data_IF_544812174544
#
_entry.id   IF_544812174544
#
_cell.length_a   1.000
_cell.length_b   1.000
_cell.length_c   1.000
_cell.angle_alpha   90.00
_cell.angle_beta   90.00
_cell.angle_gamma   90.00
#
_symmetry.space_group_name_H-M   'P 1'
#
loop_
_entity.id
_entity.type
_entity.pdbx_description
1 polymer ?
#
# COMPACT_ATOMS: atom_id res chain seq x y z
N UNK A 1 10.33 6.98 -61.14
CA UNK A 1 8.78 6.62 -61.42
C UNK A 1 7.96 6.71 -60.71
N UNK A 2 7.07 7.75 -61.01
CA UNK A 2 5.92 8.73 -62.00
C UNK A 2 4.79 7.16 -61.39
N UNK A 3 3.59 7.43 -60.82
CA UNK A 3 2.30 7.53 -61.19
C UNK A 3 1.52 6.78 -60.66
N UNK A 4 0.46 6.91 -60.30
CA UNK A 4 -0.43 8.14 -59.88
C UNK A 4 -1.71 8.28 -59.04
N UNK A 5 -2.21 9.18 -57.85
CA UNK A 5 -3.36 10.10 -57.95
C UNK A 5 -5.02 8.64 -58.44
N UNK A 6 -5.68 8.97 -57.15
CA UNK A 6 -7.24 9.46 -57.22
C UNK A 6 -8.16 8.91 -57.48
N UNK A 7 -9.33 8.83 -56.46
CA UNK A 7 -10.63 8.75 -56.53
C UNK A 7 -11.19 8.90 -55.27
N UNK A 8 -11.61 10.17 -54.79
CA UNK A 8 -12.75 11.24 -54.46
C UNK A 8 -14.41 10.76 -54.68
N UNK A 9 -14.77 10.94 -53.76
CA UNK A 9 -16.37 11.24 -53.52
C UNK A 9 -17.52 10.39 -53.36
N UNK A 10 -18.51 10.59 -52.35
CA UNK A 10 -19.68 10.25 -52.32
C UNK A 10 -20.39 10.38 -51.35
N UNK A 11 -20.81 11.72 -50.45
CA UNK A 11 -21.77 12.19 -49.65
C UNK A 11 -23.40 11.90 -50.33
N UNK A 12 -24.02 10.90 -49.48
CA UNK A 12 -25.56 10.89 -49.53
C UNK A 12 -26.31 11.44 -48.54
N UNK A 13 -27.08 12.80 -48.13
CA UNK A 13 -27.86 13.09 -47.04
C UNK A 13 -29.26 12.36 -47.90
N UNK A 14 -30.01 12.08 -47.12
CA UNK A 14 -31.03 11.53 -46.92
C UNK A 14 -31.90 12.48 -45.90
N UNK A 15 -32.53 13.26 -46.27
CA UNK A 15 -33.77 14.41 -45.44
C UNK A 15 -35.01 13.29 -45.67
N UNK A 16 -35.24 12.52 -44.23
CA UNK A 16 -37.23 12.26 -44.62
C UNK A 16 -38.03 13.37 -43.82
N UNK A 17 -38.84 14.54 -44.29
CA UNK A 17 -39.90 15.13 -43.29
C UNK A 17 -40.66 14.45 -43.65
N UNK A 18 -41.93 14.02 -42.38
CA UNK A 18 -42.93 14.14 -42.11
C UNK A 18 -43.74 14.82 -41.53
N UNK A 19 -44.68 15.41 -41.32
CA UNK A 19 -45.70 15.47 -41.09
C UNK A 19 -46.66 15.76 -39.92
N UNK A 20 -46.79 16.95 -39.62
CA UNK A 20 -47.44 17.10 -38.19
C UNK A 20 -49.14 16.90 -38.72
N UNK A 21 -49.45 15.97 -37.37
CA UNK A 21 -50.53 15.82 -36.88
C UNK A 21 -51.08 16.39 -35.44
N UNK A 22 -51.44 17.37 -35.22
CA UNK A 22 -52.25 18.24 -34.47
C UNK A 22 -53.73 17.14 -34.17
N UNK A 23 -53.77 16.47 -32.84
CA UNK A 23 -54.25 16.44 -32.15
C UNK A 23 -54.66 16.70 -31.05
N UNK A 24 -55.65 17.56 -30.83
CA UNK A 24 -56.10 18.10 -29.09
C UNK A 24 -56.98 17.49 -28.44
N UNK A 25 -56.39 16.57 -27.73
CA UNK A 25 -57.05 16.04 -26.59
C UNK A 25 -56.79 16.58 -25.30
N UNK A 26 -57.91 17.07 -24.59
CA UNK A 26 -57.88 17.99 -23.27
C UNK A 26 -57.48 16.61 -22.23
N UNK A 27 -56.08 16.80 -21.76
CA UNK A 27 -56.14 16.24 -20.92
C UNK A 27 -55.96 16.68 -19.24
N UNK A 28 -57.59 16.01 -18.36
CA UNK A 28 -57.23 16.20 -17.21
C UNK A 28 -56.10 15.77 -16.32
N UNK A 29 -55.84 16.56 -15.25
CA UNK A 29 -54.74 16.19 -14.62
C UNK A 29 -54.96 14.92 -13.67
N UNK A 30 -54.48 13.82 -13.90
CA UNK A 30 -54.39 12.41 -13.35
C UNK A 30 -53.56 12.86 -11.52
N UNK A 31 -54.73 12.99 -10.50
CA UNK A 31 -53.82 13.25 -8.96
C UNK A 31 -52.89 12.18 -9.06
N UNK A 32 -51.90 12.08 -9.00
CA UNK A 32 -50.84 11.18 -8.41
C UNK A 32 -51.20 10.66 -7.32
N UNK A 33 -50.94 9.26 -7.07
CA UNK A 33 -51.10 8.71 -5.65
C UNK A 33 -49.86 8.64 -4.82
N UNK A 34 -50.32 9.83 -3.29
CA UNK A 34 -49.23 9.92 -2.90
C UNK A 34 -49.13 8.53 -2.52
N UNK A 35 -47.67 8.07 -2.31
CA UNK A 35 -47.63 6.89 -1.98
C UNK A 35 -46.29 7.11 -0.86
N UNK A 36 -47.25 7.36 0.69
CA UNK A 36 -46.53 7.73 1.82
C UNK A 36 -45.24 6.44 1.81
N UNK A 37 -44.23 6.48 1.01
CA UNK A 37 -43.10 5.87 1.46
C UNK A 37 -42.78 6.04 3.05
N UNK A 38 -42.73 5.01 4.05
CA UNK A 38 -41.98 5.04 5.18
C UNK A 38 -41.13 5.60 5.15
N UNK A 39 -40.59 6.70 5.77
CA UNK A 39 -39.00 7.19 5.93
C UNK A 39 -38.29 6.05 7.24
N UNK A 40 -37.19 5.24 5.89
CA UNK A 40 -36.57 4.41 6.60
C UNK A 40 -35.49 5.78 7.21
N UNK A 41 -35.88 5.84 8.47
CA UNK A 41 -34.36 6.29 9.05
C UNK A 41 -33.68 4.90 9.56
N UNK A 42 -32.98 5.12 8.76
CA UNK A 42 -31.44 4.69 8.80
C UNK A 42 -30.92 4.98 10.04
N UNK A 43 -30.90 3.96 10.70
CA UNK A 43 -30.17 4.07 12.01
C UNK A 43 -28.80 4.19 12.04
N UNK A 44 -28.02 5.10 11.38
CA UNK A 44 -26.95 5.69 11.44
C UNK A 44 -26.28 4.20 12.46
N UNK A 45 -25.35 3.13 12.05
CA UNK A 45 -24.59 2.39 12.61
C UNK A 45 -23.82 3.39 13.50
N UNK A 46 -23.90 2.61 14.92
CA UNK A 46 -23.15 3.86 15.77
C UNK A 46 -21.47 3.97 15.27
N UNK A 47 -21.18 5.23 15.05
CA UNK A 47 -19.98 5.41 14.07
C UNK A 47 -18.76 4.68 15.62
N UNK A 48 -18.03 4.10 15.17
CA UNK A 48 -16.93 3.08 15.86
C UNK A 48 -15.77 3.97 16.61
N UNK A 49 -15.79 5.18 16.05
CA UNK A 49 -14.96 6.02 16.87
C UNK A 49 -15.61 7.42 17.97
N UNK A 50 -16.99 7.51 17.83
CA UNK A 50 -17.56 8.64 18.28
C UNK A 50 -17.08 8.87 19.74
N UNK A 51 -16.74 8.29 20.30
CA UNK A 51 -16.26 8.37 22.06
C UNK A 51 -15.13 8.73 21.50
N UNK A 52 -14.10 8.81 20.71
CA UNK A 52 -12.16 8.71 20.22
C UNK A 52 -12.17 10.05 20.64
N UNK A 53 -11.19 10.95 21.07
CA UNK A 53 -10.54 12.28 20.80
C UNK A 53 -10.14 12.01 18.91
N UNK A 54 -10.64 12.94 18.70
CA UNK A 54 -10.03 13.57 17.11
C UNK A 54 -9.04 13.12 16.97
N UNK A 55 -8.06 13.39 17.79
CA UNK A 55 -6.56 13.13 17.24
C UNK A 55 -6.41 11.70 17.65
N UNK A 56 -6.72 10.71 17.93
CA UNK A 56 -6.96 9.87 17.90
C UNK A 56 -7.79 8.83 16.41
N UNK A 57 -8.54 9.66 16.26
CA UNK A 57 -9.30 8.61 14.62
C UNK A 57 -8.46 9.65 13.76
N UNK A 58 -7.33 8.97 13.00
CA UNK A 58 -6.32 9.27 11.79
C UNK A 58 -7.08 9.41 10.57
N UNK A 59 -8.10 8.79 10.41
CA UNK A 59 -8.79 8.55 9.18
C UNK A 59 -10.44 9.13 9.30
N UNK A 60 -10.62 9.65 10.37
CA UNK A 60 -11.82 9.87 11.01
C UNK A 60 -12.52 10.96 10.25
N UNK A 61 -12.15 11.86 9.26
CA UNK A 61 -13.04 12.34 8.45
C UNK A 61 -12.75 13.44 7.44
N UNK A 62 -12.20 12.73 6.44
CA UNK A 62 -11.30 12.77 5.30
C UNK A 62 -11.75 12.33 4.41
N UNK A 63 -12.06 13.12 3.37
CA UNK A 63 -12.61 13.11 2.28
C UNK A 63 -13.74 11.82 1.83
N UNK A 64 -14.97 12.07 1.30
CA UNK A 64 -16.41 11.65 1.48
C UNK A 64 -16.09 9.76 1.25
N UNK A 65 -15.10 9.55 0.01
CA UNK A 65 -15.67 8.05 0.17
C UNK A 65 -14.59 7.13 1.19
N UNK A 66 -14.00 7.92 1.72
CA UNK A 66 -12.93 7.02 3.19
C UNK A 66 -13.81 6.78 4.25
N UNK A 67 -14.64 8.05 4.54
CA UNK A 67 -15.12 8.17 5.59
C UNK A 67 -16.01 7.11 5.94
N UNK A 68 -17.06 6.32 4.95
CA UNK A 68 -17.84 5.78 5.34
C UNK A 68 -17.34 4.18 5.74
N UNK A 69 -16.66 4.08 4.69
CA UNK A 69 -16.04 2.71 4.28
C UNK A 69 -14.57 1.73 5.88
N UNK A 70 -14.26 3.42 6.39
CA UNK A 70 -13.47 2.91 7.41
C UNK A 70 -14.34 2.60 8.68
N UNK A 71 -15.58 3.29 9.06
CA UNK A 71 -16.35 3.38 9.74
C UNK A 71 -17.56 1.89 9.95
N UNK A 72 -17.03 1.79 8.68
CA UNK A 72 -18.47 0.28 8.50
C UNK A 72 -17.59 -1.10 8.91
N UNK A 73 -18.31 -2.03 9.49
CA UNK A 73 -17.90 -3.10 9.71
C UNK A 73 -17.87 -3.72 8.63
N UNK A 74 -18.33 -3.55 7.37
CA UNK A 74 -18.48 -4.10 6.20
C UNK A 74 -17.34 -4.95 6.10
N UNK A 75 -17.52 -6.32 5.71
CA UNK A 75 -16.39 -7.38 5.55
C UNK A 75 -16.48 -7.15 3.75
N UNK A 76 -15.08 -7.36 3.24
CA UNK A 76 -14.45 -7.70 2.42
C UNK A 76 -15.26 -8.88 1.67
N UNK A 77 -17.09 -8.89 1.18
CA UNK A 77 -17.48 -10.00 0.51
C UNK A 77 -16.85 -10.75 -1.03
N UNK A 78 -16.64 -11.63 -0.94
CA UNK A 78 -16.27 -12.87 -2.13
C UNK A 78 -17.70 -13.82 -2.74
N UNK A 79 -17.49 -13.23 -3.86
CA UNK A 79 -18.89 -13.75 -4.75
C UNK A 79 -18.98 -14.72 -5.95
N UNK A 80 -17.46 -15.00 -5.87
CA UNK A 80 -16.80 -15.31 -7.44
C UNK A 80 -16.82 -17.52 -7.10
N UNK A 81 -16.42 -17.81 -7.84
CA UNK A 81 -16.83 -19.44 -7.94
C UNK A 81 -15.33 -20.11 -8.08
N UNK A 82 -13.74 -19.21 -7.59
CA UNK A 82 -13.00 -19.77 -6.91
C UNK A 82 -13.02 -20.69 -5.85
N UNK A 83 -13.95 -21.06 -4.80
CA UNK A 83 -14.04 -22.09 -4.33
C UNK A 83 -14.71 -23.46 -4.75
N UNK A 84 -15.49 -23.27 -5.91
CA UNK A 84 -15.90 -24.34 -6.32
C UNK A 84 -14.91 -25.08 -7.81
N UNK A 85 -14.39 -24.34 -8.11
CA UNK A 85 -13.23 -24.39 -9.24
C UNK A 85 -12.16 -25.20 -8.53
N UNK A 86 -12.29 -26.58 -9.70
CA UNK A 86 -11.35 -27.63 -9.53
C UNK A 86 -9.96 -26.97 -10.10
N UNK A 87 -9.20 -27.21 -9.09
CA UNK A 87 -7.41 -26.74 -9.40
C UNK A 87 -6.38 -27.95 -9.34
N UNK A 88 -7.56 -29.02 -10.37
CA UNK A 88 -6.29 -29.81 -11.04
C UNK A 88 -5.43 -29.94 -11.12
N UNK A 89 -4.76 -29.01 -12.35
CA UNK A 89 -3.55 -28.38 -12.49
C UNK A 89 -2.38 -28.05 -11.52
N UNK A 90 -3.05 -27.54 -10.65
CA UNK A 90 -2.43 -26.74 -9.21
C UNK A 90 -2.21 -28.15 -8.44
N UNK A 91 -2.92 -29.24 -8.16
CA UNK A 91 -2.62 -29.97 -7.55
C UNK A 91 -1.79 -31.29 -8.00
N UNK A 92 -2.27 -31.64 -9.54
CA UNK A 92 -0.60 -32.56 -10.30
C UNK A 92 0.50 -31.71 -10.20
N UNK A 93 0.62 -30.27 -9.48
CA UNK A 93 2.02 -30.08 -9.87
C UNK A 93 3.12 -30.98 -8.93
N UNK A 94 4.45 -31.10 -8.82
CA UNK A 94 4.87 -31.56 -7.62
C UNK A 94 5.08 -30.69 -6.88
N UNK A 95 5.33 -29.20 -6.78
CA UNK A 95 5.82 -28.10 -5.94
C UNK A 95 4.37 -27.24 -5.19
N UNK A 96 3.88 -26.86 -4.65
CA UNK A 96 3.29 -25.77 -4.10
C UNK A 96 3.66 -24.35 -4.67
N UNK A 97 3.60 -23.68 -5.47
CA UNK A 97 3.69 -22.69 -5.96
C UNK A 97 3.73 -21.33 -5.56
N UNK A 98 4.36 -20.22 -5.43
CA UNK A 98 3.77 -18.84 -4.95
C UNK A 98 4.40 -18.16 -6.07
N UNK A 99 3.59 -17.44 -6.19
CA UNK A 99 4.20 -16.04 -7.25
C UNK A 99 5.43 -15.09 -6.94
N UNK A 100 6.23 -14.43 -6.75
CA UNK A 100 6.19 -13.19 -6.32
C UNK A 100 6.43 -12.37 -7.09
N UNK A 101 6.57 -10.94 -7.00
CA UNK A 101 6.34 -9.76 -8.11
C UNK A 101 7.14 -8.41 -7.24
N UNK A 102 8.20 -8.20 -7.96
CA UNK A 102 8.45 -7.34 -7.23
C UNK A 102 10.07 -6.91 -8.27
N UNK A 103 10.14 -5.22 -8.15
CA UNK A 103 11.05 -4.27 -8.61
C UNK A 103 12.76 -5.07 -8.71
N UNK A 104 13.43 -6.03 -9.35
CA UNK A 104 14.73 -6.58 -9.50
C UNK A 104 15.90 -6.32 -10.45
N UNK A 105 15.37 -5.20 -11.06
CA UNK A 105 16.03 -4.53 -12.24
C UNK A 105 17.30 -3.61 -10.86
N UNK A 106 18.47 -4.21 -12.05
CA UNK A 106 19.57 -3.44 -10.99
C UNK A 106 19.66 -1.92 -11.21
N UNK A 107 18.78 -1.22 -12.59
CA UNK A 107 18.45 0.01 -12.72
C UNK A 107 17.44 0.68 -12.37
N UNK A 108 16.51 0.01 -11.56
CA UNK A 108 15.00 0.36 -10.80
C UNK A 108 15.52 1.12 -9.46
N UNK A 109 15.79 2.35 -8.99
CA UNK A 109 16.00 2.72 -7.50
C UNK A 109 14.86 2.22 -6.45
N UNK A 110 13.88 1.13 -6.77
CA UNK A 110 12.81 0.35 -5.88
C UNK A 110 13.90 -1.17 -5.90
N UNK A 111 14.70 -1.35 -6.46
CA UNK A 111 15.57 -2.62 -6.39
C UNK A 111 16.14 -3.26 -5.30
N UNK A 112 16.37 -2.08 -4.27
CA UNK A 112 17.19 -2.31 -2.86
C UNK A 112 15.60 -3.10 -1.86
N UNK A 113 15.16 -2.51 -2.08
CA UNK A 113 13.56 -3.04 -1.60
C UNK A 113 13.14 -4.03 -2.21
N UNK A 114 12.67 -4.26 -3.41
CA UNK A 114 12.50 -5.69 -4.15
C UNK A 114 13.04 -6.28 -3.79
N UNK A 115 14.60 -6.93 -3.69
CA UNK A 115 15.33 -7.52 -2.80
C UNK A 115 15.50 -7.71 -2.12
N UNK A 116 15.53 -7.10 -0.45
CA UNK A 116 14.90 -7.20 0.41
C UNK A 116 13.82 -8.21 0.55
N UNK A 117 12.79 -7.48 -0.05
CA UNK A 117 11.30 -8.61 0.02
C UNK A 117 11.37 -9.99 -0.60
N UNK A 118 12.03 -10.26 -1.59
CA UNK A 118 12.46 -11.18 -1.99
C UNK A 118 13.19 -12.63 -0.71
N UNK A 119 14.16 -11.82 -0.32
CA UNK A 119 15.15 -12.60 0.75
C UNK A 119 14.22 -12.54 1.81
N UNK A 120 13.29 -11.92 2.88
CA UNK A 120 12.34 -12.43 3.05
C UNK A 120 11.37 -13.47 3.29
N UNK A 121 10.93 -13.29 1.77
CA UNK A 121 9.98 -14.59 1.25
C UNK A 121 11.06 -15.86 1.46
N UNK A 122 12.28 -15.72 0.43
CA UNK A 122 12.66 -16.85 0.40
C UNK A 122 13.66 -17.53 2.18
N UNK A 123 13.40 -16.35 3.42
CA UNK A 123 14.05 -17.33 4.01
C UNK A 123 12.50 -17.91 4.87
N UNK A 124 11.38 -17.50 5.20
CA UNK A 124 10.27 -17.87 5.17
C UNK A 124 9.98 -19.34 4.57
N UNK A 125 9.77 -19.25 3.63
CA UNK A 125 9.66 -20.49 2.67
C UNK A 125 10.71 -21.57 2.66
N UNK A 126 11.69 -20.91 2.84
CA UNK A 126 13.08 -22.27 2.93
C UNK A 126 13.01 -22.80 4.53
N UNK A 127 12.02 -22.11 5.57
CA UNK A 127 11.97 -22.22 6.38
C UNK A 127 10.73 -23.25 6.57
N UNK A 128 9.83 -23.33 5.93
CA UNK A 128 8.39 -24.12 6.00
C UNK A 128 8.84 -24.83 5.13
N UNK A 129 10.10 -25.18 4.02
CA UNK A 129 10.34 -26.52 3.63
C UNK A 129 10.89 -27.48 4.13
N UNK A 130 12.18 -26.53 5.27
CA UNK A 130 12.89 -27.74 6.51
C UNK A 130 11.98 -28.33 7.51
N UNK A 131 10.98 -27.69 7.89
CA UNK A 131 9.29 -28.22 8.31
C UNK A 131 8.57 -29.46 7.54
N UNK A 132 8.87 -29.29 5.95
CA UNK A 132 8.70 -30.49 5.54
C UNK A 132 7.47 -29.85 4.30
N UNK A 133 7.31 -29.33 4.51
CA UNK A 133 6.37 -28.27 3.40
C UNK A 133 5.17 -28.26 3.79
N UNK A 134 4.15 -28.35 2.31
CA UNK A 134 2.33 -28.35 2.27
C UNK A 134 2.35 -30.09 2.71
N UNK A 135 1.54 -29.92 4.09
CA UNK A 135 0.90 -31.40 4.09
C UNK A 135 -0.53 -31.48 3.60
N UNK A 136 -0.95 -32.00 2.63
CA UNK A 136 -2.55 -32.56 2.33
C UNK A 136 -3.13 -32.76 3.73
N UNK A 137 -4.37 -32.76 3.37
CA UNK A 137 -5.30 -33.15 4.59
C UNK A 137 -5.42 -35.05 4.34
N UNK A 138 -5.72 -35.00 2.84
CA UNK A 138 -5.96 -36.19 2.54
C UNK A 138 -5.06 -37.30 2.39
N UNK A 139 -3.75 -36.91 3.73
CA UNK A 139 -2.82 -37.39 3.34
C UNK A 139 -2.13 -37.97 2.32
N UNK A 140 -2.49 -37.99 1.34
CA UNK A 140 -1.49 -37.93 0.29
C UNK A 140 -0.20 -36.94 0.40
N UNK A 141 1.10 -37.21 -0.68
CA UNK A 141 2.68 -36.52 -0.06
C UNK A 141 2.63 -35.49 -0.22
N UNK A 142 3.35 -35.13 0.93
CA UNK A 142 4.00 -33.47 0.76
C UNK A 142 4.56 -33.21 -0.07
N UNK A 143 4.61 -32.03 0.01
CA UNK A 143 4.96 -30.91 -1.25
C UNK A 143 5.80 -30.21 -0.94
N UNK A 144 6.97 -29.61 -1.60
CA UNK A 144 7.53 -28.36 -0.94
C UNK A 144 6.71 -27.10 -2.00
N UNK A 145 7.10 -26.17 -1.07
CA UNK A 145 6.90 -24.76 -1.55
C UNK A 145 7.87 -24.01 -2.53
N UNK A 146 7.22 -23.57 -3.49
CA UNK A 146 8.41 -23.29 -4.73
C UNK A 146 7.92 -21.55 -4.86
N UNK A 147 9.35 -20.58 -5.15
CA UNK A 147 8.71 -19.49 -5.40
C UNK A 147 8.95 -18.90 -6.36
N UNK A 148 7.95 -18.79 -7.87
CA UNK A 148 7.76 -18.09 -8.87
C UNK A 148 8.35 -17.04 -9.21
N UNK A 149 9.54 -16.57 -9.32
CA UNK A 149 10.16 -15.08 -9.37
C UNK A 149 10.06 -14.51 -10.58
N UNK A 150 9.22 -13.67 -10.27
CA UNK A 150 8.82 -12.29 -11.57
C UNK A 150 9.36 -10.85 -11.24
N UNK A 151 9.86 -10.47 -12.51
CA UNK A 151 10.21 -8.35 -11.79
C UNK A 151 9.22 -7.33 -12.98
N UNK A 152 8.67 -6.69 -12.21
CA UNK A 152 7.43 -5.92 -12.21
C UNK A 152 7.97 -4.97 -13.45
N UNK A 153 8.91 -5.05 -13.63
CA UNK A 153 9.69 -3.83 -14.48
C UNK A 153 9.53 -2.56 -14.45
N UNK A 154 8.38 -1.94 -13.27
CA UNK A 154 7.60 -0.53 -12.89
C UNK A 154 7.58 0.10 -14.62
N UNK A 155 6.88 -0.84 -15.62
CA UNK A 155 6.16 -0.59 -16.71
C UNK A 155 4.47 -1.60 -16.68
N UNK A 156 3.77 -0.72 -17.07
CA UNK A 156 1.65 -1.30 -16.92
C UNK A 156 1.78 -2.37 -17.73
N UNK A 157 2.02 -2.83 -18.75
CA UNK A 157 2.29 -4.44 -19.21
C UNK A 157 2.88 -5.24 -18.69
N UNK A 158 4.28 -4.85 -18.29
CA UNK A 158 4.98 -6.08 -17.55
C UNK A 158 4.29 -6.81 -16.63
N UNK A 159 3.53 -5.93 -15.78
CA UNK A 159 2.98 -6.36 -14.51
C UNK A 159 1.83 -7.72 -15.15
N UNK A 160 1.19 -7.08 -15.34
CA UNK A 160 0.05 -7.76 -16.01
C UNK A 160 0.44 -9.60 -16.49
N UNK A 161 1.35 -9.31 -17.39
CA UNK A 161 1.74 -10.19 -18.17
C UNK A 161 2.64 -11.64 -17.25
N UNK A 162 3.14 -11.13 -16.54
CA UNK A 162 4.34 -11.65 -15.25
C UNK A 162 3.20 -12.26 -14.50
N UNK A 163 2.12 -11.46 -13.97
CA UNK A 163 0.95 -12.68 -12.91
C UNK A 163 0.33 -13.34 -13.92
N UNK A 164 -0.39 -13.03 -15.29
CA UNK A 164 -1.06 -14.05 -16.03
C UNK A 164 0.03 -15.32 -16.30
N UNK A 165 1.41 -14.73 -16.50
CA UNK A 165 2.07 -16.19 -16.35
C UNK A 165 2.51 -17.04 -14.93
N UNK A 166 2.50 -16.24 -14.04
CA UNK A 166 2.45 -16.96 -12.59
C UNK A 166 1.20 -17.60 -12.51
N UNK A 167 0.29 -16.97 -12.45
CA UNK A 167 -1.06 -17.85 -12.48
C UNK A 167 -1.17 -19.33 -13.37
N UNK A 168 -1.27 -18.94 -14.69
CA UNK A 168 -1.91 -20.22 -15.62
C UNK A 168 -0.61 -20.57 -16.03
N UNK A 169 0.90 -20.77 -16.31
CA UNK A 169 1.90 -21.32 -16.65
C UNK A 169 2.54 -22.13 -15.59
N UNK A 170 2.62 -21.18 -14.66
CA UNK A 170 3.60 -21.75 -13.32
C UNK A 170 2.31 -22.28 -12.69
N UNK A 171 1.19 -22.44 -12.56
CA UNK A 171 -0.12 -22.41 -11.85
C UNK A 171 0.34 -22.09 -9.72
N UNK A 172 0.54 -20.67 -9.87
CA UNK A 172 0.69 -20.34 -8.48
C UNK A 172 -0.03 -20.27 -7.78
N UNK A 173 -0.89 -20.44 -6.82
CA UNK A 173 -2.11 -20.58 -5.78
C UNK A 173 -1.91 -19.17 -4.73
N UNK A 174 -1.74 -18.18 -4.95
CA UNK A 174 -1.04 -17.07 -4.73
C UNK A 174 0.04 -16.35 -5.10
N UNK A 175 0.00 -14.29 -4.75
CA UNK A 175 1.33 -14.09 -5.30
C UNK A 175 1.21 -13.39 -4.25
N UNK A 176 2.72 -12.74 -4.28
CA UNK A 176 3.47 -12.15 -2.99
C UNK A 176 4.03 -10.88 -3.51
N UNK A 177 3.73 -9.40 -3.36
CA UNK A 177 4.45 -8.67 -3.89
C UNK A 177 3.30 -7.79 -4.32
N UNK A 178 3.82 -6.03 -4.64
CA UNK A 178 4.63 -5.52 -5.24
C UNK A 178 5.32 -4.19 -4.39
N UNK A 179 6.50 -3.60 -4.55
CA UNK A 179 7.01 -2.35 -4.04
C UNK A 179 5.80 -1.53 -4.31
N UNK A 180 5.75 -1.04 -5.63
CA UNK A 180 5.32 -0.20 -6.70
C UNK A 180 3.36 -0.27 -6.20
N UNK A 181 2.82 0.61 -5.91
CA UNK A 181 1.65 0.83 -6.09
C UNK A 181 0.80 0.36 -7.32
N UNK A 182 1.45 0.72 -8.62
CA UNK A 182 0.60 0.88 -9.92
C UNK A 182 0.55 -0.87 -10.01
N UNK A 183 2.12 -1.48 -10.18
CA UNK A 183 2.26 -2.93 -9.98
C UNK A 183 0.92 -4.02 -9.51
N UNK A 184 0.88 -3.23 -8.31
CA UNK A 184 -0.08 -3.79 -7.21
C UNK A 184 -1.83 -3.87 -7.95
N UNK A 185 -2.13 -2.59 -8.10
CA UNK A 185 -2.74 -2.10 -8.94
C UNK A 185 -3.52 -3.26 -10.11
N UNK A 186 -2.06 -3.40 -10.69
CA UNK A 186 -2.16 -4.38 -11.92
C UNK A 186 -2.83 -5.72 -11.76
N UNK A 187 -2.23 -6.28 -10.59
CA UNK A 187 -2.43 -7.56 -9.83
C UNK A 187 -3.95 -7.43 -9.20
N UNK A 188 -4.32 -6.75 -8.75
CA UNK A 188 -5.56 -6.82 -8.06
C UNK A 188 -6.57 -6.44 -9.45
N UNK A 189 -6.07 -6.03 -10.56
CA UNK A 189 -7.22 -6.00 -11.58
C UNK A 189 -7.87 -7.39 -11.98
N UNK A 190 -6.19 -8.37 -12.23
CA UNK A 190 -6.18 -9.22 -12.82
C UNK A 190 -6.84 -10.15 -11.49
N UNK A 191 -6.78 -10.13 -10.25
CA UNK A 191 -7.41 -10.88 -9.65
C UNK A 191 -8.63 -11.00 -9.26
N UNK A 192 -9.17 -9.62 -10.16
CA UNK A 192 -10.81 -9.56 -10.30
C UNK A 192 -11.55 -10.28 -10.57
N UNK A 193 -10.83 -11.22 -12.26
CA UNK A 193 -10.73 -11.92 -13.30
C UNK A 193 -10.83 -13.00 -13.14
N UNK A 194 -9.23 -13.48 -12.33
CA UNK A 194 -8.95 -14.60 -12.12
C UNK A 194 -8.78 -15.57 -10.94
N UNK A 195 -9.08 -14.49 -9.92
CA UNK A 195 -9.48 -15.27 -8.42
C UNK A 195 -8.65 -15.24 -7.88
N UNK A 196 -7.32 -15.17 -7.50
CA UNK A 196 -6.12 -15.22 -6.62
C UNK A 196 -5.72 -14.66 -5.94
N UNK A 197 -5.46 -14.82 -4.48
CA UNK A 197 -5.01 -14.31 -3.05
C UNK A 197 -3.50 -13.40 -3.61
N UNK A 198 -3.90 -12.17 -3.25
CA UNK A 198 -2.55 -11.16 -3.34
C UNK A 198 -2.26 -11.15 -2.02
N UNK A 199 -1.13 -11.37 -1.27
CA UNK A 199 0.02 -10.75 0.02
C UNK A 199 0.64 -9.79 -0.47
N UNK A 200 0.48 -8.06 -0.38
CA UNK A 200 0.92 -7.70 -0.08
C UNK A 200 1.74 -6.45 0.76
N UNK A 201 2.99 -7.12 0.87
CA UNK A 201 4.22 -6.97 1.63
C UNK A 201 5.05 -5.53 1.81
N UNK A 202 5.09 -4.44 0.88
CA UNK A 202 5.73 -3.64 0.65
C UNK A 202 5.24 -2.29 0.13
N UNK A 203 3.87 -2.31 -0.87
CA UNK A 203 3.30 -0.83 -1.34
C UNK A 203 2.83 0.01 -0.14
N UNK A 204 3.48 1.07 0.02
CA UNK A 204 3.03 2.54 0.92
C UNK A 204 1.45 3.04 0.46
N UNK A 205 0.71 2.48 -0.52
CA UNK A 205 -0.10 3.10 -1.41
C UNK A 205 -1.49 2.51 -0.88
N UNK A 206 -2.41 3.36 0.24
CA UNK A 206 -3.17 3.13 0.84
C UNK A 206 -4.53 2.87 0.01
N UNK A 207 -4.67 3.52 -1.50
CA UNK A 207 -5.63 3.23 -2.33
C UNK A 207 -5.94 1.86 -3.05
N UNK A 208 -4.83 0.85 -2.90
CA UNK A 208 -5.11 -0.37 -2.67
C UNK A 208 -5.54 -1.33 -2.46
N UNK A 209 -6.26 -0.99 -0.78
CA UNK A 209 -7.22 -1.64 0.50
C UNK A 209 -8.30 -0.87 0.07
N UNK A 210 -8.60 0.33 -0.49
CA UNK A 210 -9.53 1.46 -0.86
C UNK A 210 -10.83 0.84 -1.79
N UNK A 211 -9.35 0.08 -2.36
CA UNK A 211 -10.41 -0.66 -3.66
C UNK A 211 -11.43 -1.62 -3.59
N UNK A 212 -11.21 -2.23 -2.16
CA UNK A 212 -12.00 -3.79 -1.57
C UNK A 212 -12.23 -4.48 -2.13
N UNK A 213 -10.64 -4.64 -3.25
CA UNK A 213 -10.88 -5.54 -4.15
C UNK A 213 -10.74 -7.36 -2.95
N UNK A 214 -11.59 -8.22 -3.21
CA UNK A 214 -11.58 -9.21 -1.73
C UNK A 214 -10.21 -10.45 -2.26
N UNK A 215 -9.18 -10.49 -3.02
CA UNK A 215 -8.45 -10.68 -3.31
C UNK A 215 -6.74 -10.06 -2.52
N UNK A 216 -6.89 -9.06 -1.59
CA UNK A 216 -5.35 -8.40 -1.38
C UNK A 216 -6.11 -8.67 0.40
N UNK A 217 -4.52 -9.51 0.71
CA UNK A 217 -4.15 -8.35 2.23
C UNK A 217 -2.82 -7.65 2.50
N UNK A 218 -2.86 -7.03 3.11
CA UNK A 218 -2.05 -5.71 2.89
C UNK A 218 -0.91 -5.31 4.39
N UNK A 219 0.14 -6.36 4.51
CA UNK A 219 0.62 -6.23 5.79
C UNK A 219 1.54 -5.27 6.13
N UNK A 220 2.05 -4.51 4.97
CA UNK A 220 3.00 -3.27 5.43
C UNK A 220 2.32 -1.82 5.47
N UNK A 221 3.00 -0.80 6.29
CA UNK A 221 1.98 0.35 7.09
C UNK A 221 2.12 1.16 5.53
N UNK A 222 0.61 1.89 5.53
CA UNK A 222 0.68 2.37 4.26
C UNK A 222 0.90 3.89 4.51
N UNK A 223 0.74 4.91 3.23
CA UNK A 223 0.97 6.22 3.32
C UNK A 223 -0.09 7.08 4.47
N UNK A 224 -1.16 6.21 4.82
CA UNK A 224 -2.47 7.37 5.55
C UNK A 224 -1.59 7.08 7.27
N UNK A 225 -0.78 5.45 7.91
CA UNK A 225 -0.16 5.65 9.22
C UNK A 225 1.29 6.48 9.02
N UNK A 226 1.92 7.06 7.95
CA UNK A 226 2.42 7.61 7.66
C UNK A 226 2.85 8.97 7.79
N UNK A 227 1.67 9.45 6.98
CA UNK A 227 0.72 10.68 6.52
C UNK A 227 0.52 11.34 8.13
N UNK A 228 0.00 10.55 9.06
CA UNK A 228 -1.05 10.47 10.15
C UNK A 228 0.40 11.09 11.38
N UNK A 229 1.57 10.07 11.02
CA UNK A 229 2.55 9.74 12.31
C UNK A 229 3.44 11.16 12.27
N UNK A 230 3.65 11.36 10.90
CA UNK A 230 4.43 12.93 10.03
C UNK A 230 3.69 14.24 10.60
N UNK A 231 2.40 14.27 10.53
CA UNK A 231 1.59 15.72 10.37
C UNK A 231 1.85 15.82 12.23
N UNK A 232 1.64 14.49 12.94
CA UNK A 232 1.71 14.66 14.52
C UNK A 232 2.74 15.49 14.85
N UNK A 233 4.21 14.94 14.22
CA UNK A 233 5.39 15.41 14.69
C UNK A 233 5.55 16.22 13.78
N UNK A 234 5.25 17.06 13.08
CA UNK A 234 5.60 18.59 12.10
C UNK A 234 4.89 19.51 12.82
N UNK A 235 2.92 19.16 13.45
CA UNK A 235 2.22 20.16 13.54
C UNK A 235 2.16 20.45 15.40
N UNK A 236 2.17 19.24 15.61
CA UNK A 236 1.86 18.91 17.20
C UNK A 236 2.76 19.05 18.18
N UNK A 237 3.82 18.28 17.79
CA UNK A 237 5.82 18.36 18.51
C UNK A 237 6.28 19.38 18.43
N UNK A 238 6.47 19.59 16.95
CA UNK A 238 7.39 20.80 16.75
C UNK A 238 6.32 21.91 16.59
N UNK A 239 5.31 22.04 16.79
CA UNK A 239 4.57 23.03 16.73
C UNK A 239 5.10 24.03 14.70
N UNK A 240 5.57 23.59 14.16
CA UNK A 240 5.49 24.40 12.97
C UNK A 240 4.36 24.76 11.95
N UNK A 241 4.40 25.60 11.42
CA UNK A 241 3.25 26.70 11.13
C UNK A 241 3.51 26.35 9.25
N UNK A 242 4.57 26.56 8.74
CA UNK A 242 4.86 27.38 7.10
C UNK A 242 5.15 25.90 6.88
N UNK A 243 4.81 24.77 6.49
CA UNK A 243 5.45 23.29 5.78
C UNK A 243 5.51 23.68 4.39
N UNK A 244 6.67 23.44 3.63
CA UNK A 244 6.92 23.42 2.37
C UNK A 244 6.84 21.67 1.75
N UNK A 245 6.53 21.28 0.83
CA UNK A 245 6.78 19.82 -0.20
C UNK A 245 7.57 19.97 -1.09
N UNK A 246 8.34 19.32 -1.04
CA UNK A 246 9.40 18.64 -2.04
C UNK A 246 8.73 17.43 -2.71
N UNK A 247 8.89 17.00 -3.41
CA UNK A 247 8.13 15.47 -4.09
C UNK A 247 9.24 15.35 -5.82
N UNK A 248 9.19 14.21 -5.78
CA UNK A 248 9.33 13.34 -7.08
C UNK A 248 7.56 13.48 -7.46
N UNK A 249 7.38 13.37 -9.43
CA UNK A 249 6.06 13.04 -9.44
C UNK A 249 6.01 11.38 -9.98
N UNK A 250 6.29 10.66 -9.39
CA UNK A 250 6.17 9.65 -8.84
C UNK A 250 4.64 9.36 -8.32
N UNK A 251 4.12 7.84 -8.64
CA UNK A 251 2.42 7.44 -8.07
C UNK A 251 2.64 7.57 -6.51
N UNK A 252 4.51 6.70 -5.84
CA UNK A 252 4.55 6.97 -4.80
C UNK A 252 4.45 8.24 -3.97
N UNK A 253 4.90 8.96 -4.53
CA UNK A 253 5.10 10.50 -3.77
C UNK A 253 4.06 11.28 -4.12
N UNK A 254 3.06 11.32 -5.09
CA UNK A 254 1.75 12.08 -5.32
C UNK A 254 1.12 11.02 -4.13
N UNK A 255 0.74 10.22 -4.17
CA UNK A 255 -0.21 9.14 -2.85
C UNK A 255 0.08 9.82 -1.89
N UNK A 256 1.36 9.46 -1.11
CA UNK A 256 2.01 9.67 0.28
C UNK A 256 2.20 11.28 0.74
N UNK A 257 2.38 12.49 -0.64
CA UNK A 257 2.00 13.78 -0.44
C UNK A 257 0.36 14.17 0.08
N UNK A 258 -0.20 13.39 -0.67
CA UNK A 258 -1.88 13.63 -0.30
C UNK A 258 -2.33 13.46 0.76
N UNK A 259 -1.83 12.35 1.51
CA UNK A 259 -2.06 11.33 2.94
C UNK A 259 -1.73 12.37 3.63
N UNK A 260 -0.35 12.82 3.65
CA UNK A 260 0.16 14.31 4.66
C UNK A 260 -0.64 15.68 4.32
N UNK A 261 -1.65 15.58 3.42
CA UNK A 261 -1.76 17.11 3.51
C UNK A 261 -3.20 16.62 4.09
N UNK A 262 -4.22 15.75 3.80
CA UNK A 262 -4.79 15.35 4.46
C UNK A 262 -5.16 15.59 5.95
N UNK A 263 -4.25 15.16 6.70
CA UNK A 263 -3.65 15.11 8.22
C UNK A 263 -3.30 16.36 8.29
N UNK A 264 -2.74 16.86 8.37
CA UNK A 264 -2.21 18.30 7.83
C UNK A 264 -3.53 19.63 8.10
N UNK A 265 -4.37 19.17 7.27
CA UNK A 265 -5.43 19.44 7.02
C UNK A 265 -6.73 19.34 8.37
N UNK A 266 -6.40 18.04 8.56
CA UNK A 266 -7.25 17.25 9.54
C UNK A 266 -7.36 18.80 10.92
N UNK A 267 -5.55 18.70 11.18
CA UNK A 267 -4.95 18.93 12.23
C UNK A 267 -4.89 21.31 12.06
N UNK A 268 -5.57 21.26 11.45
CA UNK A 268 -5.65 22.74 10.77
C UNK A 268 -4.54 23.79 10.06
N UNK A 269 -3.99 22.78 9.64
CA UNK A 269 -2.78 23.41 9.12
C UNK A 269 -2.92 22.84 7.00
N UNK A 270 -2.17 24.05 6.52
CA UNK A 270 -2.62 23.51 5.27
C UNK A 270 -0.45 23.81 4.80
N UNK A 271 0.06 23.50 4.44
CA UNK A 271 1.16 22.84 3.56
C UNK A 271 0.82 24.43 2.80
N UNK A 272 2.38 25.47 2.47
CA UNK A 272 2.18 26.79 2.03
C UNK A 272 2.64 26.61 0.50
N UNK A 273 3.47 25.76 0.65
CA UNK A 273 3.82 25.70 -1.08
C UNK A 273 4.26 23.94 -1.05
N UNK A 274 4.01 23.38 -2.27
CA UNK A 274 4.50 22.25 -2.71
C UNK A 274 5.07 22.28 -4.69
N UNK A 275 6.42 21.92 -4.44
CA UNK A 275 7.10 21.85 -5.56
C UNK A 275 7.78 20.47 -5.71
N UNK A 276 7.56 20.38 -7.50
CA UNK A 276 8.07 18.87 -7.85
C UNK A 276 9.19 18.69 -8.69
N UNK A 277 9.69 17.57 -8.72
CA UNK A 277 11.11 17.33 -9.54
C UNK A 277 10.37 16.56 -10.12
N UNK A 278 11.82 15.83 -11.68
CA UNK A 278 11.61 14.37 -12.11
C UNK A 278 12.07 13.40 -11.63
N UNK A 279 12.36 12.59 -11.37
CA UNK A 279 13.06 11.19 -11.12
C UNK A 279 14.24 11.62 -12.16
N UNK A 280 15.52 11.42 -11.18
CA UNK A 280 16.90 11.34 -11.67
C UNK A 280 17.22 12.61 -11.77
N UNK A 281 16.24 13.94 -11.37
CA UNK A 281 17.34 15.30 -11.04
C UNK A 281 18.39 15.13 -10.34
N UNK A 282 19.66 16.38 -10.75
CA UNK A 282 20.44 16.18 -10.05
C UNK A 282 20.93 17.64 -9.04
N UNK A 283 20.20 18.84 -9.90
CA UNK A 283 19.82 19.82 -9.25
C UNK A 283 18.64 20.59 -8.97
N UNK A 284 18.48 21.11 -7.17
CA UNK A 284 17.10 21.09 -6.86
C UNK A 284 17.05 22.52 -6.36
N UNK A 285 18.16 23.34 -6.73
CA UNK A 285 18.38 24.81 -6.77
C UNK A 285 17.26 25.57 -6.48
N UNK A 286 16.48 25.27 -7.77
CA UNK A 286 15.04 25.93 -7.91
C UNK A 286 14.29 26.13 -7.28
N UNK A 287 13.49 24.53 -7.00
CA UNK A 287 12.40 24.16 -6.14
C UNK A 287 12.53 24.85 -4.91
N UNK A 288 14.38 24.66 -4.52
CA UNK A 288 14.41 24.36 -2.85
C UNK A 288 14.62 26.41 -2.52
N UNK A 289 15.24 27.35 -3.96
CA UNK A 289 14.68 28.95 -3.76
C UNK A 289 13.27 29.02 -3.61
N UNK A 290 12.81 28.55 -4.68
CA UNK A 290 10.99 28.62 -4.11
C UNK A 290 10.40 28.45 -2.96
N UNK A 291 10.87 27.49 -2.00
CA UNK A 291 10.51 27.19 -0.73
C UNK A 291 11.61 27.76 -0.09
N UNK A 292 12.49 28.60 0.17
CA UNK A 292 13.02 29.44 0.82
C UNK A 292 12.10 31.27 0.49
N UNK A 293 11.90 31.59 -0.74
CA UNK A 293 11.22 32.57 -0.62
C UNK A 293 10.17 32.38 -0.23
N UNK A 294 9.27 31.32 -0.01
CA UNK A 294 8.26 31.24 0.52
C UNK A 294 8.43 31.09 2.20
N UNK A 295 9.64 31.39 2.59
CA UNK A 295 9.91 31.31 4.05
C UNK A 295 9.27 30.13 4.92
N UNK A 296 9.73 28.99 4.65
CA UNK A 296 8.83 27.63 5.40
C UNK A 296 10.02 27.42 6.50
N UNK A 297 9.13 27.02 7.27
CA UNK A 297 9.68 26.63 8.84
C UNK A 297 10.24 25.13 9.43
N UNK A 298 9.72 24.31 7.46
CA UNK A 298 10.24 23.09 7.77
C UNK A 298 9.56 22.83 6.79
N UNK A 299 10.70 21.37 5.99
CA UNK A 299 10.87 20.88 4.90
C UNK A 299 10.18 19.25 4.51
N UNK A 300 9.08 18.64 4.31
CA UNK A 300 8.74 17.53 3.98
C UNK A 300 9.39 17.34 2.52
N UNK A 301 10.37 16.20 2.49
CA UNK A 301 10.86 15.77 1.52
C UNK A 301 10.19 14.22 1.21
N UNK A 302 9.27 13.74 0.07
CA UNK A 302 8.66 12.83 -0.47
C UNK A 302 9.29 12.40 -1.96
N UNK A 303 11.00 11.34 -1.65
CA UNK A 303 11.61 11.19 -2.86
C UNK A 303 12.10 9.67 -2.47
N UNK A 304 13.06 9.33 -3.14
CA UNK A 304 13.34 8.01 -2.64
C UNK A 304 15.24 8.53 -2.33
N UNK A 305 16.07 7.84 -2.04
CA UNK A 305 16.92 8.06 -1.26
C UNK A 305 18.22 8.99 -1.48
N UNK A 306 18.05 8.58 -2.88
CA UNK A 306 19.22 9.66 -4.10
C UNK A 306 19.01 10.47 -3.84
N UNK A 307 17.66 11.20 -4.65
CA UNK A 307 17.19 12.51 -4.79
C UNK A 307 17.19 13.18 -3.15
N UNK A 308 16.60 12.61 -2.07
CA UNK A 308 16.26 13.38 -0.92
C UNK A 308 17.74 13.63 -0.19
N UNK A 309 19.12 12.33 -0.38
CA UNK A 309 20.48 12.77 0.12
C UNK A 309 21.04 14.24 -1.37
N UNK A 310 20.62 15.04 -1.81
CA UNK A 310 20.80 15.75 -2.96
C UNK A 310 19.98 16.93 -2.34
N UNK A 311 19.00 16.79 -1.99
CA UNK A 311 18.20 17.67 -1.76
C UNK A 311 18.43 18.65 -0.32
N UNK A 312 18.84 17.20 0.62
CA UNK A 312 19.70 17.91 1.93
C UNK A 312 20.96 18.32 1.74
N UNK A 313 21.88 18.18 0.97
CA UNK A 313 22.96 18.73 1.01
C UNK A 313 22.87 20.13 0.11
N UNK A 314 22.28 20.34 -0.78
CA UNK A 314 21.71 21.34 -1.51
C UNK A 314 20.61 22.46 -0.57
N UNK A 315 19.97 21.60 -0.11
CA UNK A 315 19.64 22.95 1.04
C UNK A 315 20.52 23.25 2.35
N UNK A 316 21.42 22.82 2.84
CA UNK A 316 22.48 23.18 3.74
C UNK A 316 23.28 24.00 3.04
N UNK A 317 23.69 23.80 1.43
CA UNK A 317 24.53 24.50 0.67
C UNK A 317 24.20 25.84 0.67
N UNK A 318 22.44 25.82 0.73
CA UNK A 318 22.12 27.28 0.76
C UNK A 318 21.18 27.71 1.94
N UNK A 319 22.22 26.87 2.75
CA UNK A 319 21.90 27.88 4.28
C UNK A 319 20.27 27.82 4.52
N UNK A 320 19.67 26.89 4.39
CA UNK A 320 18.43 26.40 4.42
C UNK A 320 18.91 25.71 5.61
N UNK A 321 18.29 26.18 6.98
CA UNK A 321 18.52 25.15 8.29
C UNK A 321 17.37 24.79 8.60
N UNK A 322 16.29 24.87 7.98
CA UNK A 322 15.01 24.37 8.56
C UNK A 322 14.42 22.83 8.64
N UNK A 323 14.40 22.21 9.90
CA UNK A 323 14.49 20.85 10.18
C UNK A 323 13.77 20.10 8.57
N UNK A 324 14.06 18.83 8.31
CA UNK A 324 13.54 17.78 7.22
C UNK A 324 12.97 16.54 7.65
N UNK A 325 12.14 16.64 7.14
CA UNK A 325 11.27 15.53 7.37
C UNK A 325 10.52 14.39 5.92
N UNK A 326 10.36 13.01 6.37
CA UNK A 326 10.30 12.42 5.33
C UNK A 326 9.96 10.86 6.13
N UNK A 327 9.21 10.33 5.16
CA UNK A 327 8.10 8.91 4.86
C UNK A 327 9.32 7.72 5.16
N UNK A 328 9.01 6.67 5.38
CA UNK A 328 9.83 5.51 5.78
C UNK A 328 10.46 4.99 4.76
N UNK A 329 10.44 5.40 3.52
CA UNK A 329 11.39 5.07 2.63
C UNK A 329 12.89 5.90 2.56
N UNK A 330 12.88 7.17 3.39
CA UNK A 330 13.68 8.16 3.86
C UNK A 330 14.75 6.89 5.24
N UNK A 331 14.10 6.12 5.91
CA UNK A 331 15.13 5.52 7.56
C UNK A 331 15.94 4.44 6.63
N UNK A 332 16.82 4.73 5.87
CA UNK A 332 17.83 3.99 5.66
C UNK A 332 18.89 4.46 6.13
N UNK A 333 20.03 3.84 5.86
CA UNK A 333 21.36 3.92 6.42
C UNK A 333 22.05 4.41 5.35
N UNK A 334 21.98 4.32 4.62
CA UNK A 334 22.16 5.49 2.94
C UNK A 334 21.77 6.59 2.77
N UNK A 335 20.85 7.13 2.89
CA UNK A 335 20.65 8.46 3.34
C UNK A 335 21.38 8.92 3.78
N UNK A 336 21.91 8.67 5.17
CA UNK A 336 22.76 9.06 6.20
C UNK A 336 24.17 9.20 5.41
N UNK A 337 24.61 8.00 4.85
CA UNK A 337 25.42 7.93 4.04
C UNK A 337 26.23 8.54 2.65
N UNK A 338 24.67 8.54 2.18
CA UNK A 338 25.26 9.88 0.76
C UNK A 338 25.00 11.47 1.45
N UNK A 339 23.82 11.65 1.82
CA UNK A 339 23.71 12.99 2.41
C UNK A 339 24.56 13.52 3.68
N UNK A 340 25.36 12.68 4.49
CA UNK A 340 26.64 12.83 5.38
C UNK A 340 26.08 13.99 6.59
N UNK A 341 26.84 14.63 6.77
CA UNK A 341 26.06 15.80 7.91
C UNK A 341 24.98 16.62 7.64
N UNK A 342 24.50 16.72 6.32
CA UNK A 342 23.81 17.22 5.75
C UNK A 342 22.13 16.29 6.46
N UNK A 343 22.27 15.08 6.47
CA UNK A 343 21.29 14.15 6.88
C UNK A 343 21.00 14.96 9.07
N UNK A 344 21.87 15.46 9.07
CA UNK A 344 21.56 15.57 10.83
C UNK A 344 20.37 16.30 11.10
N UNK A 345 20.00 15.43 11.58
CA UNK A 345 18.40 16.01 12.53
C UNK A 345 17.11 15.83 11.58
N UNK A 346 16.71 14.89 10.48
CA UNK A 346 15.89 14.33 9.35
C UNK A 346 15.34 13.66 10.39
N UNK A 347 14.18 13.94 9.99
CA UNK A 347 13.24 13.04 10.92
C UNK A 347 12.15 12.08 9.74
N UNK A 348 11.95 11.06 10.07
CA UNK A 348 11.37 10.33 9.39
C UNK A 348 10.70 9.15 10.25
N UNK A 349 9.04 8.48 9.06
CA UNK A 349 8.52 7.76 9.69
C UNK A 349 9.26 6.61 9.82
N UNK A 350 9.33 5.54 10.69
CA UNK A 350 9.47 4.17 10.30
C UNK A 350 8.59 3.02 10.50
N UNK A 351 9.33 2.09 9.32
CA UNK A 351 7.99 1.04 9.79
C UNK A 351 8.11 -0.11 10.49
N UNK A 352 9.50 -0.19 10.81
CA UNK A 352 10.40 -0.52 11.88
C UNK A 352 11.16 -0.23 13.20
N UNK A 353 11.26 -0.54 14.41
CA UNK A 353 13.13 -0.12 14.93
C UNK A 353 13.37 -1.34 14.98
N UNK A 354 14.46 -1.23 14.02
CA UNK A 354 15.62 -2.25 14.03
C UNK A 354 16.48 -2.32 15.00
N UNK A 355 16.04 -1.64 16.33
CA UNK A 355 17.21 -1.85 17.68
C UNK A 355 16.36 -2.56 18.50
N UNK A 356 15.15 -2.87 18.55
CA UNK A 356 13.98 -3.78 19.57
C UNK A 356 14.89 -4.81 19.62
N UNK A 357 14.61 -5.57 21.10
CA UNK A 357 15.04 -6.89 21.77
C UNK A 357 14.67 -7.75 21.98
N UNK A 358 13.23 -7.85 21.10
CA UNK A 358 12.37 -8.70 20.97
C UNK A 358 13.14 -10.35 20.85
N UNK A 359 13.04 -11.79 21.23
CA UNK A 359 13.89 -12.58 21.16
C UNK A 359 13.53 -12.93 19.39
N UNK A 360 12.25 -12.45 18.73
CA UNK A 360 12.02 -13.41 17.64
C UNK A 360 12.53 -12.56 16.35
N UNK A 361 12.44 -11.26 16.55
CA UNK A 361 13.37 -10.33 16.13
C UNK A 361 14.48 -10.60 16.04
N UNK A 362 15.39 -10.93 17.02
CA UNK A 362 17.26 -11.46 16.90
C UNK A 362 16.87 -12.75 16.17
N UNK A 363 16.13 -13.44 16.61
CA UNK A 363 16.15 -15.38 15.44
C UNK A 363 16.04 -14.27 14.27
N UNK A 364 15.09 -13.82 13.71
CA UNK A 364 14.89 -13.51 12.22
C UNK A 364 16.06 -12.60 11.70
N UNK A 365 16.79 -11.93 12.49
CA UNK A 365 17.87 -11.66 12.29
C UNK A 365 19.22 -12.42 12.15
N UNK A 366 19.29 -13.22 12.59
CA UNK A 366 20.27 -13.97 12.92
C UNK A 366 20.10 -14.81 11.87
N UNK A 367 18.78 -15.47 11.68
CA UNK A 367 18.90 -16.50 10.18
C UNK A 367 18.90 -15.41 8.92
N UNK A 368 18.64 -14.57 8.63
CA UNK A 368 18.97 -13.52 8.15
C UNK A 368 20.39 -13.07 7.24
N UNK A 369 20.78 -12.76 8.52
CA UNK A 369 22.70 -12.56 7.97
C UNK A 369 23.13 -14.08 7.57
N UNK A 370 22.98 -15.02 8.47
CA UNK A 370 23.30 -16.47 7.97
C UNK A 370 23.01 -16.90 6.91
N UNK A 371 22.07 -16.48 6.16
CA UNK A 371 21.21 -17.06 4.50
C UNK A 371 21.90 -15.68 3.40
N UNK A 372 21.70 -14.61 4.21
CA UNK A 372 22.31 -13.56 3.10
C UNK A 372 23.49 -12.49 3.35
N UNK A 373 23.61 -12.68 4.63
CA UNK A 373 25.29 -11.52 4.60
C UNK A 373 24.74 -9.94 4.34
N UNK A 374 23.71 -10.36 5.13
CA UNK A 374 23.31 -8.75 4.79
C UNK A 374 22.11 -8.44 6.61
N UNK A 375 22.44 -7.26 7.06
CA UNK A 375 21.09 -6.53 7.46
C UNK A 375 19.84 -6.89 7.21
N UNK A 376 19.03 -7.58 7.29
CA UNK A 376 17.25 -7.35 7.16
C UNK A 376 17.21 -6.04 7.48
N UNK A 377 15.91 -5.63 6.92
CA UNK A 377 15.37 -3.70 7.10
C UNK A 377 13.91 -4.37 7.00
N UNK A 378 12.58 -3.09 7.11
CA UNK A 378 11.65 -3.39 6.80
C UNK A 378 10.96 -4.38 5.43
N UNK A 379 11.27 -4.16 4.59
CA UNK A 379 10.91 -4.97 3.54
C UNK A 379 10.95 -6.34 3.97
N UNK A 380 12.10 -6.96 3.90
CA UNK A 380 12.01 -8.11 4.54
C UNK A 380 11.66 -8.66 5.78
N UNK A 381 11.60 -8.06 6.84
CA UNK A 381 10.71 -8.54 8.14
C UNK A 381 9.09 -8.58 7.36
N UNK A 382 8.80 -7.28 6.58
CA UNK A 382 7.47 -7.73 6.61
C UNK A 382 6.90 -8.77 5.19
N UNK A 383 7.60 -8.80 4.36
CA UNK A 383 7.56 -10.48 2.97
C UNK A 383 8.27 -11.45 3.66
N UNK A 384 9.29 -11.36 5.15
CA UNK A 384 8.88 -12.68 5.73
C UNK A 384 7.45 -13.36 6.65
N UNK A 385 7.26 -11.93 7.34
CA UNK A 385 5.90 -12.28 8.18
C UNK A 385 4.61 -12.45 6.60
N UNK A 386 4.96 -11.77 6.11
CA UNK A 386 3.57 -12.34 4.88
C UNK A 386 3.17 -13.37 4.12
N UNK A 387 4.62 -13.98 4.01
CA UNK A 387 4.84 -15.00 3.38
C UNK A 387 4.42 -16.36 4.42
N UNK A 388 4.53 -16.26 6.09
CA UNK A 388 4.49 -17.24 6.44
C UNK A 388 2.85 -16.95 6.79
N UNK A 389 2.08 -16.04 7.04
CA UNK A 389 1.02 -15.84 6.96
C UNK A 389 -0.02 -16.59 5.49
N UNK A 390 0.62 -16.28 4.32
CA UNK A 390 0.17 -16.86 2.97
C UNK A 390 0.74 -18.87 3.15
N UNK A 391 1.86 -18.96 3.95
CA UNK A 391 2.13 -20.15 3.94
C UNK A 391 0.85 -21.33 4.78
N UNK A 392 0.63 -20.22 6.09
CA UNK A 392 -0.24 -20.61 7.36
C UNK A 392 -1.61 -21.04 6.08
N UNK A 393 -2.08 -19.97 5.64
CA UNK A 393 -3.01 -19.70 5.00
C UNK A 393 -3.58 -20.76 3.70
N UNK A 394 -2.72 -21.63 2.84
CA UNK A 394 -2.07 -22.59 2.08
C UNK A 394 -2.53 -23.98 3.20
N UNK A 395 -1.61 -23.78 3.78
CA UNK A 395 -1.43 -25.34 4.85
C UNK A 395 -3.48 -25.44 5.03
N UNK A 396 -4.03 -24.12 5.83
CA UNK A 396 -5.41 -24.22 6.10
C UNK A 396 -6.40 -24.62 5.04
N UNK A 397 -5.93 -23.64 4.16
CA UNK A 397 -7.36 -23.72 2.77
C UNK A 397 -6.91 -24.42 1.62
N UNK A 398 -5.62 -25.21 2.22
CA UNK A 398 -5.64 -26.42 1.12
C UNK A 398 -5.39 -25.78 -0.76
N UNK A 399 -5.32 -26.57 -1.30
CA UNK A 399 -4.53 -25.88 -3.24
C UNK A 399 -5.40 -25.09 -3.32
N UNK A 400 -6.78 -24.30 -3.11
CA UNK A 400 -8.02 -23.94 -3.44
C UNK A 400 -7.44 -22.17 -2.99
N UNK A 401 -7.25 -21.31 -4.03
CA UNK A 401 -7.44 -20.11 -3.72
C UNK A 401 -8.51 -19.54 -3.62
N UNK A 402 -9.89 -19.93 -3.42
CA UNK A 402 -10.76 -18.84 -2.45
C UNK A 402 -10.88 -19.97 -1.01
N UNK A 403 -10.70 -20.57 -0.96
CA UNK A 403 -10.14 -21.22 0.83
C UNK A 403 -9.00 -20.78 1.58
N UNK A 404 -7.97 -20.63 0.39
CA UNK A 404 -6.43 -19.48 0.69
C UNK A 404 -6.96 -17.93 1.40
N UNK A 405 -7.74 -17.23 0.50
CA UNK A 405 -8.68 -16.29 0.79
C UNK A 405 -9.39 -16.07 1.93
N UNK A 406 -9.80 -17.03 2.23
CA UNK A 406 -10.88 -17.02 3.60
C UNK A 406 -9.66 -17.54 4.76
N UNK A 407 -8.96 -18.44 4.95
CA UNK A 407 -7.96 -18.10 6.05
C UNK A 407 -7.66 -16.97 5.95
N UNK A 408 -6.57 -16.19 5.16
CA UNK A 408 -6.21 -15.06 5.20
C UNK A 408 -7.30 -13.98 5.91
N UNK A 409 -8.42 -14.52 5.60
CA UNK A 409 -9.52 -12.84 6.02
C UNK A 409 -9.79 -13.33 7.85
N UNK A 410 -9.72 -14.62 8.45
CA UNK A 410 -9.79 -15.30 9.59
C UNK A 410 -8.64 -13.87 10.26
N UNK A 411 -7.74 -13.64 9.97
CA UNK A 411 -7.07 -12.31 10.48
C UNK A 411 -7.64 -10.94 10.84
N UNK A 412 -8.64 -10.77 10.47
CA UNK A 412 -9.73 -9.53 10.62
C UNK A 412 -9.86 -9.33 11.79
N UNK A 413 -9.59 -8.14 12.18
CA UNK A 413 -9.43 -7.87 13.68
C UNK A 413 -8.83 -8.64 14.65
N UNK A 414 -7.74 -9.12 14.33
CA UNK A 414 -6.95 -10.42 15.15
C UNK A 414 -5.71 -9.16 14.52
N UNK A 415 -4.82 -9.49 15.92
CA UNK A 415 -3.10 -9.55 16.09
C UNK A 415 -2.40 -10.49 15.38
N UNK A 416 -1.39 -10.08 14.69
CA UNK A 416 -0.60 -11.37 14.08
C UNK A 416 0.90 -10.89 14.98
N UNK A 417 1.57 -11.67 15.62
CA UNK A 417 2.72 -11.17 15.83
C UNK A 417 4.32 -12.04 15.06
N UNK A 418 4.39 -10.91 13.97
CA UNK A 418 5.34 -11.62 13.03
C UNK A 418 6.72 -10.59 13.86
N UNK A 419 7.59 -11.13 13.02
CA UNK A 419 9.02 -10.56 13.08
C UNK A 419 9.16 -8.97 12.75
N UNK A 420 8.33 -8.34 12.36
CA UNK A 420 7.96 -7.00 11.65
C UNK A 420 7.11 -6.25 13.11
N UNK A 421 6.46 -7.16 13.64
CA UNK A 421 6.33 -6.90 15.50
C UNK A 421 4.84 -7.53 15.23
N UNK A 422 4.09 -6.56 16.16
CA UNK A 422 2.45 -6.77 16.35
C UNK A 422 1.64 -6.48 14.94
N UNK A 423 1.35 -7.29 14.14
CA UNK A 423 0.66 -6.50 13.24
C UNK A 423 -1.28 -6.68 13.62
N UNK A 424 -1.81 -5.12 13.26
CA UNK A 424 -3.14 -5.71 13.41
C UNK A 424 -4.30 -5.45 11.87
N UNK A 425 -5.33 -6.28 11.83
CA UNK A 425 -5.66 -5.77 10.81
C UNK A 425 -7.30 -5.62 10.39
N UNK A 426 -7.80 -4.27 9.82
CA UNK A 426 -8.74 -3.78 9.98
C UNK A 426 -9.69 -4.69 9.03
N UNK A 427 -11.29 -4.39 8.51
CA UNK A 427 -11.92 -5.29 8.06
C UNK A 427 -11.67 -5.26 6.19
N UNK A 428 -10.86 -4.23 5.91
CA UNK A 428 -10.26 -4.69 4.45
C UNK A 428 -8.96 -5.35 4.61
N UNK A 429 -8.04 -6.06 5.70
CA UNK A 429 -6.87 -6.45 5.72
C UNK A 429 -6.19 -5.64 5.10
N UNK A 430 -5.87 -4.47 5.51
CA UNK A 430 -5.25 -3.60 5.95
C UNK A 430 -4.67 -3.48 7.05
N UNK A 431 -3.48 -3.70 7.44
CA UNK A 431 -2.43 -3.67 8.40
C UNK A 431 -2.59 -2.39 8.89
N UNK A 432 -2.86 -1.83 10.02
CA UNK A 432 -3.02 -0.59 10.74
C UNK A 432 -2.32 -0.47 12.54
N UNK A 433 -1.59 -0.99 12.35
CA UNK A 433 -0.59 -1.13 13.51
C UNK A 433 0.21 0.23 13.80
N UNK A 434 0.92 0.29 14.96
CA UNK A 434 1.48 1.83 15.04
C UNK A 434 2.58 1.87 14.10
N UNK A 435 3.33 2.59 13.70
CA UNK A 435 4.48 3.19 13.30
C UNK A 435 5.44 3.62 14.00
N UNK A 436 6.47 4.09 14.05
CA UNK A 436 7.55 4.57 14.14
C UNK A 436 8.40 5.99 13.89
N UNK A 437 8.67 6.78 14.90
CA UNK A 437 9.68 7.99 14.08
C UNK A 437 10.66 7.79 14.52
N UNK A 438 11.47 8.33 13.34
CA UNK A 438 12.92 7.94 13.45
C UNK A 438 13.83 9.45 13.44
N UNK A 439 14.82 9.79 13.79
CA UNK A 439 15.79 10.88 13.74
C UNK A 439 16.55 10.24 13.59
N UNK A 440 17.77 11.23 12.70
CA UNK A 440 19.10 11.58 12.55
C UNK A 440 19.96 12.07 14.31
N UNK A 441 20.73 11.12 14.46
CA UNK A 441 21.14 12.27 15.65
C UNK A 441 22.49 11.31 15.53
N UNK A 442 23.65 12.52 15.67
CA UNK A 442 25.33 12.01 15.74
C UNK A 442 25.49 11.12 14.39
N UNK A 443 24.84 10.74 12.98
CA UNK A 443 24.94 10.35 12.40
C UNK A 443 24.20 8.55 12.28
N UNK A 444 23.46 8.28 12.90
CA UNK A 444 22.41 7.34 13.28
C UNK A 444 21.21 7.43 13.52
N UNK A 445 20.63 6.85 13.18
CA UNK A 445 18.71 6.45 13.14
C UNK A 445 18.61 6.30 14.81
N UNK A 446 18.19 7.19 15.93
CA UNK A 446 17.05 6.86 16.71
C UNK A 446 16.05 6.76 16.63
N UNK A 447 15.10 5.46 17.27
CA UNK A 447 13.56 5.22 17.03
C UNK A 447 13.02 5.33 18.27
N UNK A 448 11.54 5.85 18.00
CA UNK A 448 10.53 6.53 19.24
C UNK A 448 9.49 5.72 18.58
N UNK A 449 8.44 5.05 19.22
CA UNK A 449 6.71 4.75 19.08
C UNK A 449 6.58 6.11 18.79
N UNK A 450 5.26 6.00 17.95
CA UNK A 450 4.56 6.74 17.51
C UNK A 450 3.57 6.94 18.98
N UNK A 451 3.28 8.20 19.03
CA UNK A 451 2.88 8.38 20.64
C UNK A 451 0.89 7.96 20.37
N UNK A 452 0.70 8.35 19.34
CA UNK A 452 -0.74 8.36 18.64
C UNK A 452 -0.90 6.97 18.21
N UNK A 453 -1.87 6.30 18.51
CA UNK A 453 -2.28 5.07 17.58
C UNK A 453 -3.59 5.05 17.01
N UNK A 454 -3.75 4.46 15.52
CA UNK A 454 -4.56 4.97 14.64
C UNK A 454 -5.49 4.31 15.47
N UNK A 455 -6.92 4.06 15.29
CA UNK A 455 -8.40 3.53 16.14
C UNK A 455 -7.92 1.85 15.77
N UNK A 456 -7.73 1.06 16.27
CA UNK A 456 -7.92 -0.36 15.73
C UNK A 456 -9.13 -0.52 15.95
N UNK A 457 -9.97 -1.51 14.91
CA UNK A 457 -10.74 -2.28 14.56
C UNK A 457 -11.16 -2.71 15.74
N UNK A 458 -9.84 -3.27 16.37
CA UNK A 458 -10.00 -3.97 17.68
C UNK A 458 -10.76 -3.88 19.21
N UNK A 459 -10.96 -2.57 18.97
CA UNK A 459 -11.99 -1.96 20.24
C UNK A 459 -13.54 -2.63 19.96
N UNK A 460 -13.05 -4.21 20.23
CA UNK A 460 -14.53 -4.88 20.28
C UNK A 460 -15.62 -4.05 21.37
N UNK A 461 -16.88 -4.01 21.25
CA UNK A 461 -17.73 -3.67 22.45
C UNK A 461 -17.36 -4.34 23.23
N UNK A 462 -16.38 -3.97 24.51
CA UNK A 462 -16.85 -4.19 25.89
C UNK A 462 -18.61 -3.23 26.49
N UNK A 463 -18.98 -3.61 25.55
CA UNK A 463 -20.88 -3.31 25.65
C UNK A 463 -21.29 -3.95 26.41
N UNK A 464 -21.54 -4.31 27.68
CA UNK A 464 -22.14 -4.67 28.08
C UNK A 464 -23.12 -4.11 28.58
N UNK A 465 -24.54 -4.75 28.08
CA UNK A 465 -25.99 -4.59 28.56
C UNK A 465 -26.18 -2.97 27.84
#
# INVERSE_FOLDING_TARGET
MRFNTQFVRGVIWVVAACGSFLLLGTVTPAQSPTTDQPSSQTKSAPQRYANMPEEAVPYGKFGKPYKEWYLTDDTLAYYGAARERSNSEIAASGTVNIGFLGPLQQDNPESPYGLAMLHGAQLALSQANAKGGFQPVDSSAAKPYELKIHSDSAQWGASSTEAVKMIFDEHAVAVLGSVDGASTHIMLRESLKIEFPIMDTATTDPTVTETRIPWLMHDFPDDRQQGYALAQVVFKEQNLKRIGVIRTQSRYARVGVAKFFDEAKRLGHVPVLEVKFERGDQDFSTPLRMLKNARVDGVVIWAEVPEAAKILKQMRAMDMKQPAFGPSRLCYAQIIEEAGPAAEGLVTTAAIDPTRAEPRWLQFQTDYRAKFQQDPDAYAAYAYDGMNLLIAAIQKGGLNRGNIMDALRNHQGQTYDGVAGPEQFDHTLNNIAPIYIARVERGKFVYAPSKLRPPTSVDKHSGTD
#
